data_IF_631543900053
#
_entry.id   IF_631543900053
#
_cell.length_a   1.000
_cell.length_b   1.000
_cell.length_c   1.000
_cell.angle_alpha   90.00
_cell.angle_beta   90.00
_cell.angle_gamma   90.00
#
_symmetry.space_group_name_H-M   'P 1'
#
loop_
_entity.id
_entity.type
_entity.pdbx_description
1 polymer ?
#
# COMPACT_ATOMS: atom_id res chain seq x y z
N UNK A 1 27.94 -55.07 22.02
CA UNK A 1 26.70 -54.54 21.24
C UNK A 1 26.74 -53.12 21.17
N UNK A 2 26.63 -52.35 20.29
CA UNK A 2 26.58 -50.66 19.96
C UNK A 2 25.14 -50.26 20.34
N UNK A 3 24.88 -49.57 21.20
CA UNK A 3 23.61 -48.77 21.30
C UNK A 3 23.81 -47.54 20.26
N UNK A 4 23.26 -47.43 18.87
CA UNK A 4 23.00 -46.12 18.24
C UNK A 4 22.07 -45.41 19.22
N UNK A 5 22.55 -44.56 20.04
CA UNK A 5 21.23 -43.45 20.39
C UNK A 5 21.17 -42.65 19.24
N UNK A 6 20.01 -42.29 18.06
CA UNK A 6 19.88 -41.41 17.30
C UNK A 6 19.55 -40.47 18.04
N UNK A 7 20.08 -39.42 18.51
CA UNK A 7 19.47 -38.28 18.99
C UNK A 7 18.84 -38.08 17.95
N UNK A 8 17.52 -37.65 17.29
CA UNK A 8 16.38 -37.31 16.52
C UNK A 8 16.87 -35.32 16.83
N UNK A 9 18.04 -34.52 16.57
CA UNK A 9 17.54 -33.51 16.65
C UNK A 9 16.64 -33.34 15.86
N UNK A 10 15.19 -32.83 16.11
CA UNK A 10 13.88 -32.34 15.83
C UNK A 10 14.65 -30.78 15.48
N UNK A 11 15.59 -30.13 15.00
CA UNK A 11 15.43 -29.17 14.60
C UNK A 11 13.83 -28.24 14.32
N UNK A 12 13.46 -27.72 15.52
CA UNK A 12 11.81 -26.98 15.58
C UNK A 12 12.76 -25.37 14.83
N UNK A 13 12.70 -25.57 13.84
CA UNK A 13 12.54 -24.23 12.84
C UNK A 13 11.42 -23.73 12.96
N UNK A 14 11.50 -22.62 13.73
CA UNK A 14 10.28 -22.06 14.59
C UNK A 14 10.67 -20.85 13.29
N UNK A 15 9.68 -20.88 12.12
CA UNK A 15 9.68 -20.11 11.37
C UNK A 15 8.84 -18.98 11.56
N UNK A 16 9.52 -17.85 12.55
CA UNK A 16 8.27 -16.86 12.53
C UNK A 16 8.31 -16.09 11.70
N UNK A 17 6.85 -16.59 10.79
CA UNK A 17 6.27 -15.61 9.57
C UNK A 17 5.73 -14.44 10.44
N UNK A 18 6.74 -13.27 10.53
CA UNK A 18 6.03 -12.11 10.39
C UNK A 18 5.27 -11.99 9.05
N UNK A 19 3.88 -11.31 9.47
CA UNK A 19 3.27 -10.90 8.38
C UNK A 19 4.09 -10.23 7.60
N UNK A 20 4.75 -10.13 6.41
CA UNK A 20 5.15 -9.63 5.74
C UNK A 20 4.14 -8.07 5.03
N UNK A 21 4.06 -7.25 5.82
CA UNK A 21 3.12 -5.89 5.71
C UNK A 21 3.69 -5.16 4.17
N UNK A 22 3.25 -6.14 3.08
CA UNK A 22 3.60 -5.34 2.12
C UNK A 22 3.86 -4.10 1.54
N UNK A 23 4.54 -3.01 1.69
CA UNK A 23 4.62 -1.60 1.60
C UNK A 23 4.41 -1.29 0.14
N UNK A 24 3.73 -0.16 0.44
CA UNK A 24 3.42 0.75 -1.59
C UNK A 24 4.36 0.47 -1.64
N UNK A 25 4.87 0.69 -3.00
CA UNK A 25 6.04 1.04 -4.11
C UNK A 25 6.13 2.04 -4.67
N UNK A 26 7.28 3.04 -5.22
CA UNK A 26 7.99 3.80 -5.30
C UNK A 26 9.12 4.11 -6.08
N UNK A 27 9.38 5.04 -6.30
CA UNK A 27 10.79 5.35 -6.94
C UNK A 27 11.63 6.36 -6.64
N UNK A 28 12.91 6.49 -6.24
CA UNK A 28 13.69 7.37 -6.07
C UNK A 28 14.55 7.76 -7.23
N UNK A 29 15.04 9.29 -7.36
CA UNK A 29 16.27 9.06 -7.86
C UNK A 29 16.39 9.31 -9.75
N UNK A 30 16.78 9.55 -10.39
CA UNK A 30 17.07 9.99 -11.94
C UNK A 30 16.85 8.79 -12.31
N UNK A 31 17.57 7.79 -11.76
CA UNK A 31 17.79 5.90 -12.34
C UNK A 31 16.34 5.56 -11.65
N UNK A 32 15.33 5.56 -10.83
CA UNK A 32 14.04 5.04 -10.49
C UNK A 32 14.50 3.75 -9.52
N UNK A 33 15.12 4.09 -8.94
CA UNK A 33 15.59 2.98 -7.49
C UNK A 33 14.05 2.55 -6.92
N UNK A 34 13.39 1.66 -6.78
CA UNK A 34 12.76 0.80 -6.30
C UNK A 34 12.39 0.64 -4.70
N UNK A 35 11.79 1.77 -3.98
CA UNK A 35 11.76 1.36 -2.82
C UNK A 35 10.24 0.94 -2.46
N UNK A 36 10.53 0.46 -0.91
CA UNK A 36 8.99 0.66 -0.17
C UNK A 36 8.76 1.98 0.79
N UNK A 37 7.56 2.29 0.64
CA UNK A 37 7.19 3.16 1.60
C UNK A 37 5.67 2.47 2.64
N UNK A 38 6.06 2.60 3.63
CA UNK A 38 5.25 2.50 4.83
C UNK A 38 4.18 3.54 5.02
N UNK A 39 2.73 3.10 5.20
CA UNK A 39 1.85 3.89 5.38
C UNK A 39 1.33 3.84 6.87
N UNK A 40 1.07 5.32 7.61
CA UNK A 40 1.12 5.17 8.79
C UNK A 40 -0.61 5.61 8.67
N UNK A 41 -0.98 6.15 8.02
CA UNK A 41 -2.37 6.39 8.40
C UNK A 41 -3.03 6.38 6.64
N UNK A 42 -4.38 5.63 6.77
CA UNK A 42 -4.74 5.68 5.71
C UNK A 42 -5.97 5.64 6.11
N UNK A 43 -6.97 6.52 6.16
CA UNK A 43 -8.78 6.91 6.21
C UNK A 43 -9.27 6.50 5.04
N UNK A 44 -10.48 5.43 5.32
CA UNK A 44 -11.25 4.99 4.00
C UNK A 44 -11.87 5.89 3.72
N UNK A 45 -12.30 5.58 2.32
CA UNK A 45 -12.49 6.64 1.40
C UNK A 45 -13.77 6.47 1.79
N UNK A 46 -14.78 7.86 1.44
CA UNK A 46 -16.30 8.04 1.42
C UNK A 46 -16.73 7.36 0.33
N UNK A 47 -17.93 6.56 0.67
CA UNK A 47 -18.39 5.69 -0.42
C UNK A 47 -19.44 6.59 -1.22
N UNK A 48 -19.58 6.90 -2.35
CA UNK A 48 -20.85 7.71 -3.08
C UNK A 48 -22.25 7.19 -2.76
N UNK A 49 -22.78 8.14 -1.94
CA UNK A 49 -24.15 7.80 -1.98
C UNK A 49 -24.99 6.95 -3.02
N UNK A 50 -25.03 7.73 -4.28
CA UNK A 50 -25.46 6.98 -5.53
C UNK A 50 -25.13 5.67 -5.62
N UNK A 51 -23.63 5.76 -5.72
CA UNK A 51 -23.17 4.15 -5.62
C UNK A 51 -23.98 2.78 -4.51
N UNK A 52 -24.04 3.46 -3.76
CA UNK A 52 -24.99 3.02 -2.32
C UNK A 52 -26.22 2.11 -3.11
N UNK A 53 -26.92 3.36 -3.46
CA UNK A 53 -27.89 3.45 -3.62
C UNK A 53 -28.54 2.04 -4.80
N UNK A 54 -27.43 2.38 -5.64
CA UNK A 54 -27.56 1.49 -7.46
C UNK A 54 -26.57 0.37 -7.05
N UNK A 55 -25.98 -0.50 -5.54
CA UNK A 55 -25.36 -1.28 -5.51
C UNK A 55 -24.28 -1.44 -5.99
N UNK A 56 -23.63 -0.28 -6.44
CA UNK A 56 -22.31 -0.24 -7.81
C UNK A 56 -21.02 -0.18 -6.80
N UNK A 57 -20.38 -1.32 -7.07
CA UNK A 57 -18.89 -1.69 -6.64
C UNK A 57 -17.44 -1.63 -7.72
N UNK A 58 -16.46 -1.07 -6.99
CA UNK A 58 -15.38 -0.72 -7.94
C UNK A 58 -14.28 -0.73 -7.46
N UNK A 59 -13.56 -0.31 -8.51
CA UNK A 59 -11.56 -0.03 -7.76
C UNK A 59 -11.28 1.40 -8.75
N UNK A 60 -10.63 1.71 -7.96
CA UNK A 60 -9.36 3.00 -8.27
C UNK A 60 -8.15 2.68 -8.36
N UNK A 61 -7.86 2.55 -9.65
CA UNK A 61 -5.98 2.64 -9.70
C UNK A 61 -5.41 3.94 -9.54
N UNK A 62 -4.77 4.62 -8.36
CA UNK A 62 -4.05 6.02 -8.81
C UNK A 62 -2.65 5.95 -8.61
N UNK A 63 -1.95 7.05 -8.94
CA UNK A 63 -0.37 7.82 -8.58
C UNK A 63 -0.35 8.71 -8.11
N UNK A 64 0.56 8.91 -6.86
CA UNK A 64 1.32 9.79 -6.41
C UNK A 64 2.66 9.79 -5.83
N UNK A 65 3.18 10.80 -5.82
CA UNK A 65 4.24 11.14 -4.95
C UNK A 65 4.22 11.32 -3.36
N UNK A 66 5.23 10.91 -3.12
CA UNK A 66 5.11 10.96 -1.24
C UNK A 66 6.66 11.63 -1.26
N UNK A 67 5.96 12.80 -0.47
CA UNK A 67 7.00 13.53 -0.31
C UNK A 67 8.18 13.06 1.43
N UNK A 68 9.12 14.30 1.64
CA UNK A 68 10.50 13.98 2.33
C UNK A 68 9.35 13.77 3.86
N UNK A 69 8.27 14.57 4.01
CA UNK A 69 7.53 14.37 5.24
C UNK A 69 6.81 13.41 5.59
N UNK A 70 6.04 12.65 4.05
CA UNK A 70 5.50 11.61 4.20
C UNK A 70 4.24 11.82 3.59
N UNK A 71 3.79 12.99 3.36
CA UNK A 71 2.45 13.49 2.54
C UNK A 71 2.21 13.13 1.23
N UNK A 72 1.33 12.86 1.07
CA UNK A 72 0.90 12.55 -0.67
C UNK A 72 1.07 13.92 -1.71
N UNK A 73 1.21 14.14 -2.77
CA UNK A 73 1.20 14.90 -3.56
C UNK A 73 1.08 14.62 -5.01
N UNK A 74 0.21 15.53 -5.33
CA UNK A 74 -0.52 15.26 -6.53
C UNK A 74 -0.88 14.22 -7.13
N UNK A 75 -1.79 13.06 -6.20
CA UNK A 75 -2.79 11.85 -6.51
C UNK A 75 -3.61 12.38 -7.60
N UNK A 76 -3.61 11.12 -8.86
CA UNK A 76 -4.50 11.54 -9.82
C UNK A 76 -4.96 9.92 -10.22
N UNK A 77 -6.18 10.00 -10.73
CA UNK A 77 -6.44 8.53 -11.06
C UNK A 77 -5.83 8.01 -12.46
N UNK A 78 -5.73 6.62 -12.39
CA UNK A 78 -4.65 6.26 -13.37
C UNK A 78 -5.56 5.49 -14.54
N UNK A 79 -6.98 4.75 -13.79
CA UNK A 79 -7.99 3.74 -14.31
C UNK A 79 -8.97 3.90 -13.09
N UNK A 80 -9.85 3.90 -13.58
CA UNK A 80 -11.13 3.03 -12.75
C UNK A 80 -12.41 1.87 -13.26
N UNK A 81 -12.93 1.43 -12.58
CA UNK A 81 -14.18 1.07 -12.99
C UNK A 81 -14.98 0.82 -12.08
N UNK A 82 -16.22 1.34 -11.78
CA UNK A 82 -16.31 1.73 -13.28
C UNK A 82 -16.20 3.05 -13.47
N UNK A 83 -15.96 3.51 -14.80
CA UNK A 83 -15.00 4.87 -15.21
C UNK A 83 -16.07 5.79 -14.13
N UNK A 84 -15.04 7.19 -13.13
CA UNK A 84 -15.25 8.21 -13.00
C UNK A 84 -16.88 8.30 -12.03
N UNK A 85 -17.15 6.72 -11.15
CA UNK A 85 -18.09 6.76 -10.36
C UNK A 85 -17.08 6.87 -8.85
N UNK A 86 -15.74 6.74 -8.44
CA UNK A 86 -15.37 6.37 -7.46
C UNK A 86 -14.30 7.38 -7.44
N UNK A 87 -13.44 7.79 -8.33
CA UNK A 87 -12.52 8.71 -8.85
C UNK A 87 -12.45 10.00 -7.64
N UNK A 88 -13.16 10.64 -7.49
CA UNK A 88 -13.09 12.29 -6.82
C UNK A 88 -13.31 11.38 -5.22
N UNK A 89 -13.95 10.42 -4.78
CA UNK A 89 -13.55 9.71 -3.25
C UNK A 89 -12.32 9.36 -2.97
N UNK A 90 -11.89 8.40 -4.14
CA UNK A 90 -10.43 8.23 -4.33
C UNK A 90 -9.23 9.03 -3.59
N UNK A 91 -9.94 10.03 -4.81
CA UNK A 91 -8.70 11.29 -4.63
C UNK A 91 -8.89 12.01 -2.94
N UNK A 92 -9.70 11.88 -2.74
CA UNK A 92 -9.77 12.72 -1.75
C UNK A 92 -9.61 11.61 -0.36
N UNK A 93 -9.95 10.49 -0.43
CA UNK A 93 -8.71 9.43 0.34
C UNK A 93 -7.31 9.38 0.70
N UNK A 94 -7.05 9.43 -0.48
CA UNK A 94 -5.62 9.21 -0.51
C UNK A 94 -4.69 10.84 -0.34
N UNK A 95 -5.40 11.59 -0.29
CA UNK A 95 -4.71 12.95 0.13
C UNK A 95 -4.49 13.27 1.58
N UNK A 96 -4.96 12.26 2.50
CA UNK A 96 -5.28 12.22 3.71
C UNK A 96 -4.44 11.23 4.34
N UNK A 97 -3.76 10.04 3.61
CA UNK A 97 -2.90 9.41 3.61
C UNK A 97 -1.11 9.50 4.22
N UNK A 98 -1.00 9.18 5.17
CA UNK A 98 0.36 9.70 5.65
C UNK A 98 1.17 8.68 5.96
N UNK A 99 2.57 8.74 5.11
CA UNK A 99 3.32 7.50 5.09
C UNK A 99 4.66 7.36 6.07
N UNK A 100 5.48 6.87 6.58
CA UNK A 100 6.48 7.15 7.15
C UNK A 100 7.06 8.14 6.33
N UNK A 101 8.28 8.95 6.67
CA UNK A 101 8.66 10.17 5.60
C UNK A 101 10.09 8.66 5.54
N UNK A 102 10.52 8.98 4.28
CA UNK A 102 11.10 7.99 3.45
C UNK A 102 12.27 8.47 3.84
N UNK A 103 13.42 6.84 3.54
CA UNK A 103 14.63 7.11 3.80
C UNK A 103 15.45 6.46 2.96
N UNK A 104 16.13 7.03 1.90
CA UNK A 104 17.57 6.31 1.06
C UNK A 104 18.50 6.75 1.40
N UNK A 105 19.81 5.76 1.57
CA UNK A 105 21.30 6.08 1.54
C UNK A 105 21.09 6.58 3.10
N UNK A 106 20.55 6.91 4.26
CA UNK A 106 20.37 7.33 5.49
C UNK A 106 20.02 9.34 4.86
N UNK A 107 19.28 9.46 4.16
CA UNK A 107 19.00 10.70 3.47
C UNK A 107 17.26 10.50 3.20
N UNK A 108 16.67 11.69 3.90
CA UNK A 108 15.42 11.78 3.55
C UNK A 108 14.92 11.89 2.25
N UNK A 109 14.38 11.41 1.70
CA UNK A 109 13.93 11.18 -0.01
C UNK A 109 12.17 11.72 -0.17
N UNK A 110 12.04 12.29 -1.57
CA UNK A 110 10.96 12.14 -2.38
C UNK A 110 10.41 10.78 -3.14
N UNK A 111 9.62 10.04 -2.59
CA UNK A 111 9.05 8.80 -3.46
C UNK A 111 8.39 9.04 -4.66
N UNK A 112 8.72 8.87 -5.99
CA UNK A 112 7.79 9.14 -6.85
C UNK A 112 7.02 8.22 -7.15
N UNK A 113 6.12 8.45 -8.13
CA UNK A 113 5.70 7.31 -8.75
C UNK A 113 5.17 6.49 -7.95
N UNK A 114 4.39 6.31 -6.82
CA UNK A 114 3.33 5.56 -6.19
C UNK A 114 2.50 4.74 -6.30
N UNK A 115 2.27 3.65 -6.74
CA UNK A 115 0.68 3.19 -7.30
C UNK A 115 0.05 2.62 -6.38
N UNK A 116 -1.33 2.89 -6.00
CA UNK A 116 -1.91 1.72 -5.28
C UNK A 116 -3.67 1.48 -5.76
N UNK A 117 -4.59 0.47 -5.31
CA UNK A 117 -5.76 0.29 -5.86
C UNK A 117 -6.40 0.45 -4.26
N UNK A 118 -7.85 1.59 -4.55
CA UNK A 118 -8.46 1.57 -3.47
C UNK A 118 -9.92 0.79 -4.31
N UNK A 119 -10.21 -0.45 -3.13
CA UNK A 119 -11.37 -1.22 -3.94
C UNK A 119 -12.98 -0.60 -3.15
N UNK A 120 -13.90 -0.34 -3.76
CA UNK A 120 -15.09 -0.23 -2.98
C UNK A 120 -15.82 -0.93 -3.18
N UNK A 121 -16.27 -1.87 -2.12
CA UNK A 121 -17.00 -2.79 -1.38
C UNK A 121 -18.49 -2.83 -0.44
N UNK A 122 -19.44 -3.14 -0.68
CA UNK A 122 -20.87 -2.67 0.02
C UNK A 122 -20.49 -3.79 0.73
N UNK A 123 -21.62 -4.11 2.27
CA UNK A 123 -21.27 -4.92 3.04
C UNK A 123 -22.53 -5.83 2.95
N UNK A 124 -22.10 -7.08 2.78
CA UNK A 124 -23.05 -7.69 2.56
C UNK A 124 -24.52 -8.15 3.98
#
# INVERSE_FOLDING_TARGET
MKKFNSLFFVLFTFILTFPLIAGDKGYVGEEGTEIEVTRISNPSPEYPRRAIRLGVEGSVRLEFDVDTDGSVLDPYVVNSSPAGVFDRSAIKAVRKFLYEPPVYNDTSVKVNNVQIVLTFRLAD
#
